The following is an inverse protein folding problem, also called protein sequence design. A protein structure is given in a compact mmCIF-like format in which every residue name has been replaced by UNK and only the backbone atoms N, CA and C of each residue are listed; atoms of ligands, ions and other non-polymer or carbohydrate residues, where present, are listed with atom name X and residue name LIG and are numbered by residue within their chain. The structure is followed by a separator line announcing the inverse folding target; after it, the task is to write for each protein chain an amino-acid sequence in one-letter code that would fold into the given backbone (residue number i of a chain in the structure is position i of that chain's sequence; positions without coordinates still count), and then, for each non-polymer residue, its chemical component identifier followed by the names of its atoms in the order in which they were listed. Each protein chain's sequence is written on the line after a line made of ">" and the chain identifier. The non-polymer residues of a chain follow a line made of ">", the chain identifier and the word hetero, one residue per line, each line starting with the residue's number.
data_IF_651915542496
#
_entry.id   IF_651915542496
#
_cell.length_a   1.000
_cell.length_b   1.000
_cell.length_c   1.000
_cell.angle_alpha   90.00
_cell.angle_beta   90.00
_cell.angle_gamma   90.00
#
_symmetry.space_group_name_H-M   'P 1'
#
loop_
_entity.id
_entity.type
_entity.pdbx_description
1 polymer ?
#
# COMPACT_ATOMS: atom_id res chain seq x y z
N UNK A 1 -1.17 14.62 -42.80
CA UNK A 1 -0.84 15.07 -41.50
C UNK A 1 -1.93 13.88 -40.95
N UNK A 2 -1.27 13.46 -39.73
CA UNK A 2 -1.86 12.39 -38.95
C UNK A 2 -2.89 13.00 -37.61
N UNK A 3 -4.01 12.77 -37.14
CA UNK A 3 -4.51 12.99 -36.02
C UNK A 3 -4.10 13.57 -34.51
N UNK A 4 -4.16 14.65 -34.02
CA UNK A 4 -3.35 14.76 -32.99
C UNK A 4 -4.48 14.97 -31.59
N UNK A 5 -4.32 14.04 -30.80
CA UNK A 5 -4.88 13.58 -29.45
C UNK A 5 -4.23 14.47 -28.24
N UNK A 6 -4.70 15.02 -27.49
CA UNK A 6 -4.48 15.87 -26.40
C UNK A 6 -5.11 15.09 -24.94
N UNK A 7 -4.28 15.40 -24.18
CA UNK A 7 -4.27 14.94 -22.81
C UNK A 7 -4.41 16.13 -21.98
N UNK A 8 -5.56 16.63 -21.40
CA UNK A 8 -4.95 18.58 -20.69
C UNK A 8 -5.78 17.82 -19.30
N UNK A 9 -4.84 18.13 -18.35
CA UNK A 9 -6.05 18.21 -16.71
C UNK A 9 -6.18 19.75 -16.47
N UNK A 10 -7.11 19.64 -15.70
CA UNK A 10 -7.93 20.83 -15.00
C UNK A 10 -7.84 20.33 -13.62
N UNK A 11 -7.66 21.52 -12.24
CA UNK A 11 -8.26 20.97 -11.52
C UNK A 11 -8.96 22.03 -10.76
N UNK A 12 -10.46 21.21 -9.89
CA UNK A 12 -11.63 21.68 -9.60
C UNK A 12 -11.17 22.74 -8.29
N UNK A 13 -11.37 23.65 -8.25
CA UNK A 13 -11.45 24.92 -7.35
C UNK A 13 -12.38 25.27 -6.75
N UNK A 14 -12.37 26.02 -5.82
CA UNK A 14 -14.25 26.78 -5.07
C UNK A 14 -14.24 27.67 -5.94
N UNK A 15 -15.36 27.74 -7.13
CA UNK A 15 -15.85 28.42 -8.24
C UNK A 15 -15.20 28.54 -9.65
N UNK A 16 -14.60 27.32 -9.77
CA UNK A 16 -14.07 27.35 -11.02
C UNK A 16 -12.99 25.84 -11.67
N UNK A 17 -12.95 25.67 -12.80
CA UNK A 17 -11.83 24.67 -13.17
C UNK A 17 -10.59 25.79 -13.49
N UNK A 18 -9.01 25.75 -13.22
CA UNK A 18 -7.96 25.55 -13.92
C UNK A 18 -7.06 24.76 -14.19
N UNK A 19 -7.17 24.76 -16.10
CA UNK A 19 -6.31 23.81 -16.75
C UNK A 19 -4.76 24.24 -16.16
N UNK A 20 -4.06 23.29 -16.59
CA UNK A 20 -3.24 23.28 -16.41
C UNK A 20 -2.29 23.83 -17.67
N UNK A 21 -1.28 24.39 -17.42
CA UNK A 21 -0.43 25.17 -18.93
C UNK A 21 0.14 23.77 -19.21
N UNK A 22 -0.03 23.93 -20.81
CA UNK A 22 0.80 22.37 -21.39
C UNK A 22 0.17 21.09 -21.22
N UNK A 23 0.54 19.85 -21.43
CA UNK A 23 -0.15 18.48 -21.76
C UNK A 23 0.37 17.94 -22.09
N UNK A 24 0.29 16.58 -22.38
CA UNK A 24 0.92 15.74 -23.20
C UNK A 24 0.01 15.50 -24.62
N UNK A 25 0.65 15.33 -25.40
CA UNK A 25 0.21 14.80 -26.91
C UNK A 25 0.44 13.79 -27.45
N UNK A 26 -0.30 13.58 -28.14
CA UNK A 26 -0.03 12.14 -29.46
C UNK A 26 -0.50 12.29 -30.64
N UNK A 27 0.57 12.13 -31.83
CA UNK A 27 0.36 12.04 -32.94
C UNK A 27 -0.09 10.41 -33.05
N UNK A 28 -1.36 10.38 -33.58
CA UNK A 28 -1.86 9.42 -33.49
C UNK A 28 -1.57 8.74 -35.84
N UNK A 29 -0.88 8.20 -35.62
CA UNK A 29 -0.72 6.93 -37.13
C UNK A 29 -2.43 7.34 -37.86
N UNK A 30 -2.55 7.53 -38.89
CA UNK A 30 -3.61 7.00 -40.33
C UNK A 30 -4.28 5.82 -39.95
N UNK A 31 -5.37 6.10 -39.28
CA UNK A 31 -6.28 4.73 -39.09
C UNK A 31 -6.30 3.53 -38.22
N UNK A 32 -6.08 4.79 -37.28
CA UNK A 32 -5.34 4.26 -35.47
C UNK A 32 -5.97 4.98 -34.48
N UNK A 33 -7.16 4.44 -33.86
CA UNK A 33 -8.12 4.78 -33.37
C UNK A 33 -7.24 5.57 -31.74
N UNK A 34 -8.03 6.71 -30.94
CA UNK A 34 -7.34 7.56 -30.18
C UNK A 34 -7.51 6.19 -28.75
N UNK A 35 -8.42 5.52 -28.65
CA UNK A 35 -8.44 4.66 -27.56
C UNK A 35 -7.31 3.03 -27.83
N UNK A 36 -7.26 2.95 -28.70
CA UNK A 36 -5.92 1.61 -29.32
C UNK A 36 -4.36 2.55 -28.73
N UNK A 37 -4.05 2.70 -27.71
CA UNK A 37 -3.23 2.61 -26.73
C UNK A 37 -1.84 2.39 -26.95
N UNK A 38 -1.54 1.20 -28.10
CA UNK A 38 -0.68 0.22 -27.91
C UNK A 38 0.67 0.96 -28.81
N UNK A 39 1.39 1.74 -28.53
CA UNK A 39 2.53 2.40 -29.39
C UNK A 39 2.40 3.44 -29.70
N UNK A 40 2.30 4.96 -28.91
CA UNK A 40 2.19 6.39 -29.32
C UNK A 40 3.43 7.02 -28.54
N UNK A 41 4.08 7.56 -29.44
CA UNK A 41 4.81 8.55 -29.49
C UNK A 41 4.07 9.61 -28.48
N UNK A 42 4.62 10.01 -27.13
CA UNK A 42 3.89 11.33 -26.34
C UNK A 42 4.93 11.86 -26.62
N UNK A 43 4.37 13.72 -26.90
CA UNK A 43 5.34 14.84 -27.04
C UNK A 43 4.64 15.25 -26.07
N UNK A 44 5.71 16.21 -25.28
CA UNK A 44 5.25 17.99 -24.53
C UNK A 44 4.11 18.84 -25.60
N UNK A 45 3.00 19.22 -24.60
CA UNK A 45 2.59 20.11 -25.53
C UNK A 45 3.25 21.63 -25.03
N UNK A 46 3.62 22.31 -25.57
CA UNK A 46 4.00 23.91 -25.14
C UNK A 46 2.51 24.47 -25.63
N UNK A 47 2.10 25.61 -24.73
CA UNK A 47 0.82 26.62 -25.18
C UNK A 47 2.02 28.17 -25.14
N UNK A 48 1.82 28.19 -26.52
CA UNK A 48 2.25 29.65 -26.42
C UNK A 48 1.57 30.93 -26.11
N UNK A 49 1.42 31.52 -25.24
CA UNK A 49 0.97 32.54 -25.27
C UNK A 49 0.77 33.91 -26.82
N UNK A 50 -0.31 33.67 -27.15
CA UNK A 50 -1.02 34.29 -28.23
C UNK A 50 -0.88 36.00 -28.06
N UNK A 51 0.14 36.42 -28.36
CA UNK A 51 1.16 37.98 -28.44
C UNK A 51 0.04 39.14 -28.90
N UNK A 52 -1.28 38.34 -29.33
CA UNK A 52 -2.51 40.02 -29.46
C UNK A 52 -3.87 39.12 -29.60
N UNK A 53 -4.43 38.66 -28.43
CA UNK A 53 -5.31 38.66 -27.88
C UNK A 53 -5.41 39.65 -26.44
N UNK A 54 -7.08 40.31 -27.22
CA UNK A 54 -7.25 41.68 -25.81
C UNK A 54 -7.35 41.10 -24.44
N UNK A 55 -6.55 41.30 -23.55
CA UNK A 55 -6.59 40.66 -22.13
C UNK A 55 -8.14 40.68 -22.04
N UNK A 56 -8.59 39.83 -21.63
CA UNK A 56 -9.60 39.33 -20.66
C UNK A 56 -9.03 39.60 -19.48
N UNK A 57 -8.98 40.79 -18.73
CA UNK A 57 -8.17 41.10 -17.46
C UNK A 57 -8.67 39.55 -16.72
N UNK A 58 -7.32 39.33 -16.44
CA UNK A 58 -7.77 37.76 -15.40
C UNK A 58 -8.67 38.44 -13.87
N UNK A 59 -9.50 37.14 -13.92
CA UNK A 59 -10.10 38.03 -12.44
C UNK A 59 -8.86 37.73 -11.33
N UNK A 60 -8.54 38.61 -10.74
CA UNK A 60 -7.75 38.12 -9.47
C UNK A 60 -8.17 37.10 -8.65
N UNK A 61 -7.20 35.88 -9.20
CA UNK A 61 -7.32 34.89 -8.23
C UNK A 61 -6.37 35.33 -7.27
N UNK A 62 -6.59 35.55 -6.09
CA UNK A 62 -6.11 35.89 -4.78
C UNK A 62 -5.27 34.47 -4.17
N UNK A 63 -4.56 34.38 -5.08
CA UNK A 63 -3.57 33.33 -4.57
C UNK A 63 -2.75 34.07 -3.67
N UNK A 64 -2.49 33.74 -2.53
CA UNK A 64 -1.71 34.21 -1.46
C UNK A 64 -0.09 34.44 -2.50
N UNK A 65 0.56 35.51 -2.44
CA UNK A 65 1.42 35.88 -3.34
C UNK A 65 2.62 35.17 -1.94
N UNK A 66 2.97 34.04 -2.08
CA UNK A 66 3.97 33.33 -1.97
C UNK A 66 5.21 34.15 -2.17
N UNK A 67 5.43 35.21 -1.83
CA UNK A 67 7.12 36.15 -1.68
C UNK A 67 7.70 34.93 -1.56
N UNK A 68 8.48 34.66 -2.71
CA UNK A 68 9.68 33.80 -2.81
C UNK A 68 11.02 34.14 -1.57
N UNK A 69 10.80 34.42 -0.41
CA UNK A 69 11.82 34.39 0.46
C UNK A 69 11.89 33.22 0.23
N UNK A 70 13.59 32.94 -0.17
CA UNK A 70 14.09 31.52 -0.18
C UNK A 70 13.55 30.47 -1.83
N UNK A 71 14.39 30.50 -2.48
CA UNK A 71 14.00 29.24 -3.66
C UNK A 71 13.85 28.11 -2.86
N UNK A 72 12.36 27.78 -2.83
CA UNK A 72 11.47 26.64 -1.90
C UNK A 72 12.00 25.72 -3.92
N UNK A 73 12.79 24.74 -3.68
CA UNK A 73 13.06 23.75 -4.45
C UNK A 73 11.96 23.43 -5.05
N UNK A 74 11.45 23.62 -6.00
CA UNK A 74 10.13 23.11 -6.23
C UNK A 74 10.42 21.59 -7.00
N UNK A 75 10.13 20.65 -6.07
CA UNK A 75 10.11 19.09 -6.75
C UNK A 75 9.73 19.16 -7.94
N UNK A 76 10.55 18.09 -8.72
CA UNK A 76 9.61 18.05 -10.16
C UNK A 76 8.51 17.03 -9.82
N UNK A 77 7.44 17.18 -10.48
CA UNK A 77 6.41 16.26 -10.84
C UNK A 77 7.24 14.75 -10.57
N UNK A 78 8.06 14.59 -11.27
CA UNK A 78 8.52 12.71 -11.45
C UNK A 78 8.99 12.54 -9.69
N UNK A 79 9.61 13.04 -9.53
CA UNK A 79 10.54 13.47 -7.58
C UNK A 79 9.04 13.10 -7.11
N UNK A 80 8.21 14.05 -6.89
CA UNK A 80 7.04 14.10 -6.60
C UNK A 80 6.13 12.54 -6.64
N UNK A 81 5.98 12.13 -8.06
CA UNK A 81 5.99 10.83 -8.00
C UNK A 81 6.42 10.04 -7.82
N UNK A 82 7.89 9.46 -7.33
CA UNK A 82 8.69 8.64 -7.18
C UNK A 82 8.37 8.88 -5.27
N UNK A 83 8.29 9.83 -4.59
CA UNK A 83 8.06 9.87 -3.03
C UNK A 83 6.95 9.46 -2.95
N UNK A 84 5.60 9.35 -3.70
CA UNK A 84 4.30 8.87 -3.49
C UNK A 84 4.63 7.10 -3.35
N UNK A 85 5.33 6.53 -4.49
CA UNK A 85 5.24 5.21 -4.65
C UNK A 85 6.67 4.92 -3.21
N UNK A 86 7.06 5.74 -2.94
CA UNK A 86 7.94 5.47 -1.54
C UNK A 86 6.75 4.87 -0.77
N UNK A 87 5.98 6.06 -0.62
CA UNK A 87 4.91 6.06 0.60
C UNK A 87 4.09 4.58 0.52
N UNK A 88 3.38 4.36 -0.62
CA UNK A 88 2.56 3.25 -0.82
C UNK A 88 3.13 1.90 -0.85
N UNK A 89 4.63 1.95 -1.20
CA UNK A 89 5.39 0.58 -0.82
C UNK A 89 5.82 0.29 0.53
N UNK A 90 6.13 1.11 0.93
CA UNK A 90 6.86 1.29 2.37
C UNK A 90 5.42 0.54 3.75
N UNK A 91 4.12 1.19 3.08
CA UNK A 91 3.06 1.09 4.02
C UNK A 91 2.68 -0.67 3.05
N UNK A 92 2.20 -0.85 2.19
CA UNK A 92 2.43 -1.91 1.79
C UNK A 92 3.30 -2.90 2.49
N UNK A 93 4.98 -3.04 2.22
CA UNK A 93 5.64 -3.99 2.89
C UNK A 93 5.33 -4.17 4.59
N UNK A 94 4.74 -3.11 5.33
CA UNK A 94 4.47 -3.06 6.30
C UNK A 94 3.33 -3.89 6.80
N UNK A 95 2.07 -3.84 6.14
CA UNK A 95 0.80 -4.66 6.09
C UNK A 95 0.98 -5.79 5.92
N UNK A 96 1.78 -6.00 4.85
CA UNK A 96 2.09 -7.07 4.40
C UNK A 96 3.03 -8.04 5.59
N UNK A 97 4.10 -7.76 5.87
CA UNK A 97 4.28 -8.21 6.89
C UNK A 97 4.14 -8.77 8.37
N UNK A 98 2.75 -7.77 8.23
CA UNK A 98 1.56 -7.78 9.92
C UNK A 98 0.59 -8.94 9.64
N UNK A 99 0.23 -9.34 8.60
CA UNK A 99 -0.60 -10.03 7.80
C UNK A 99 0.13 -11.25 7.51
N UNK A 100 1.18 -11.20 7.41
CA UNK A 100 1.83 -12.81 6.93
C UNK A 100 2.56 -12.97 8.50
N UNK A 101 2.89 -12.58 9.39
CA UNK A 101 3.01 -12.77 10.52
C UNK A 101 1.98 -13.62 11.31
N UNK A 102 0.33 -12.83 11.24
CA UNK A 102 -0.12 -13.21 12.04
C UNK A 102 -1.07 -14.39 11.16
N UNK A 103 -1.12 -14.57 9.88
CA UNK A 103 -1.50 -15.63 9.64
C UNK A 103 -0.76 -17.26 9.58
N UNK A 104 0.99 -17.19 10.06
CA UNK A 104 1.65 -17.80 10.15
C UNK A 104 1.71 -18.28 11.67
N UNK A 105 1.31 -17.25 12.48
CA UNK A 105 0.89 -17.95 14.00
C UNK A 105 0.20 -18.79 13.59
N UNK A 106 -1.13 -18.12 13.31
CA UNK A 106 -2.52 -18.93 13.18
C UNK A 106 -2.55 -20.67 12.33
N UNK A 107 -1.61 -20.40 11.37
CA UNK A 107 -1.33 -21.75 10.63
C UNK A 107 -0.12 -22.57 12.16
N UNK A 108 0.57 -22.02 12.47
CA UNK A 108 0.95 -22.87 13.62
C UNK A 108 0.10 -23.16 14.91
N UNK A 109 -0.60 -22.54 15.24
CA UNK A 109 -1.88 -22.62 16.11
C UNK A 109 -2.64 -24.44 15.72
N UNK A 110 -3.39 -23.85 14.57
CA UNK A 110 -4.24 -24.65 14.02
C UNK A 110 -3.93 -25.96 12.94
N UNK A 111 -2.75 -25.57 12.98
CA UNK A 111 -2.28 -26.98 11.88
C UNK A 111 -2.40 -28.84 12.30
N UNK A 112 -2.76 -28.63 13.55
CA UNK A 112 -3.18 -30.37 14.38
C UNK A 112 -4.55 -29.87 15.47
N UNK A 113 -4.97 -28.81 14.98
CA UNK A 113 -5.84 -28.64 15.67
C UNK A 113 -7.34 -28.05 14.25
N UNK A 114 -7.56 -28.62 13.45
CA UNK A 114 -8.34 -28.69 12.76
C UNK A 114 -9.98 -28.42 12.54
N UNK A 115 -10.26 -29.59 13.95
CA UNK A 115 -11.31 -30.39 14.35
C UNK A 115 -11.80 -28.39 15.29
N UNK A 116 -11.49 -27.38 15.57
CA UNK A 116 -11.71 -27.00 16.18
C UNK A 116 -12.16 -25.90 14.83
N UNK A 117 -13.46 -24.79 15.20
CA UNK A 117 -14.12 -24.14 14.57
C UNK A 117 -13.53 -22.90 14.37
N UNK A 118 -12.72 -22.40 15.54
CA UNK A 118 -11.47 -21.22 14.91
C UNK A 118 -10.10 -21.79 13.98
N UNK A 119 -10.08 -22.84 13.67
CA UNK A 119 -9.28 -23.31 12.76
C UNK A 119 -9.59 -22.42 11.15
N UNK A 120 -10.89 -22.35 11.06
CA UNK A 120 -11.45 -21.01 10.10
C UNK A 120 -10.48 -20.27 9.98
N UNK A 121 -9.85 -19.92 10.77
CA UNK A 121 -9.22 -18.10 10.78
C UNK A 121 -8.71 -18.40 9.82
N UNK A 122 -7.49 -19.56 9.34
CA UNK A 122 -6.42 -19.75 8.30
C UNK A 122 -6.62 -19.85 7.07
N UNK A 123 -7.40 -20.40 6.70
CA UNK A 123 -8.07 -20.24 5.27
C UNK A 123 -8.77 -18.72 4.83
N UNK A 124 -9.07 -18.35 6.23
CA UNK A 124 -9.67 -16.81 5.67
C UNK A 124 -8.81 -15.88 5.60
N UNK A 125 -7.49 -16.11 6.56
CA UNK A 125 -6.28 -15.14 6.16
C UNK A 125 -5.47 -15.41 5.36
N UNK A 126 -5.78 -16.52 4.72
CA UNK A 126 -4.64 -16.36 3.04
C UNK A 126 -6.15 -16.41 2.28
N UNK A 127 -7.29 -16.29 2.02
CA UNK A 127 -8.22 -15.92 1.17
C UNK A 127 -7.97 -14.38 1.45
N UNK A 128 -7.98 -13.36 2.31
CA UNK A 128 -8.07 -12.30 2.40
C UNK A 128 -6.20 -11.70 2.11
N UNK A 129 -5.07 -12.49 2.14
CA UNK A 129 -3.88 -12.44 1.49
C UNK A 129 -4.02 -12.00 -0.48
N UNK A 130 -4.65 -13.43 -0.40
CA UNK A 130 -5.06 -13.41 -1.77
C UNK A 130 -6.02 -12.27 -2.44
N UNK A 131 -7.29 -12.01 -1.99
CA UNK A 131 -7.79 -10.71 -1.96
C UNK A 131 -6.82 -9.26 -1.99
N UNK A 132 -5.89 -8.97 -1.26
CA UNK A 132 -5.33 -7.59 -1.20
C UNK A 132 -4.03 -7.84 -2.38
N UNK A 133 -3.76 -9.10 -2.41
CA UNK A 133 -2.54 -9.21 -3.67
C UNK A 133 -3.05 -9.87 -4.90
N UNK A 134 -3.94 -10.10 -5.36
CA UNK A 134 -4.64 -9.81 -6.53
C UNK A 134 -4.15 -11.22 -6.84
N UNK A 135 -3.94 -12.03 -6.01
CA UNK A 135 -3.41 -13.36 -6.16
C UNK A 135 -3.98 -14.94 -5.61
N UNK A 136 -4.28 -15.73 -6.55
CA UNK A 136 -4.69 -17.04 -5.93
C UNK A 136 -4.32 -17.47 -4.91
N UNK A 137 -4.22 -17.90 -3.86
CA UNK A 137 -3.98 -18.66 -2.69
C UNK A 137 -4.44 -20.13 -2.06
N UNK A 138 -5.46 -20.50 -3.01
CA UNK A 138 -6.12 -21.75 -3.23
C UNK A 138 -7.16 -21.41 -2.53
N UNK A 139 -7.13 -20.91 -1.46
CA UNK A 139 -8.23 -20.55 -0.52
C UNK A 139 -10.14 -19.94 -0.47
N UNK A 140 -9.47 -19.27 -1.76
CA UNK A 140 -10.61 -18.53 -2.50
C UNK A 140 -11.70 -19.08 -2.92
N UNK A 141 -11.78 -20.40 -3.25
CA UNK A 141 -13.39 -21.22 -3.36
C UNK A 141 -14.01 -21.20 -2.54
N UNK A 142 -15.32 -21.35 -2.27
CA UNK A 142 -16.43 -21.32 -1.05
C UNK A 142 -16.00 -23.26 -0.62
N UNK A 143 -15.88 -23.83 -1.85
CA UNK A 143 -16.13 -25.12 -1.76
C UNK A 143 -14.15 -25.79 -1.64
N UNK A 144 -13.64 -24.99 -1.28
CA UNK A 144 -12.22 -25.52 -0.98
C UNK A 144 -12.27 -26.21 0.10
N UNK A 145 -11.66 -27.89 0.11
CA UNK A 145 -11.20 -28.43 1.56
C UNK A 145 -10.30 -27.44 2.59
N UNK A 146 -11.26 -27.29 3.78
CA UNK A 146 -10.08 -26.80 4.88
C UNK A 146 -9.14 -27.49 5.16
N UNK A 147 -9.15 -28.76 4.94
CA UNK A 147 -7.53 -29.53 5.85
C UNK A 147 -6.99 -28.93 4.30
N UNK A 148 -7.04 -29.54 3.24
CA UNK A 148 -6.50 -29.07 1.83
C UNK A 148 -5.57 -27.80 2.13
N UNK A 149 -6.49 -26.58 2.48
CA UNK A 149 -6.03 -24.86 2.91
C UNK A 149 -4.80 -24.91 3.65
N UNK A 150 -5.30 -25.66 4.41
CA UNK A 150 -4.09 -25.31 5.62
C UNK A 150 -3.25 -25.81 5.33
N UNK A 151 -2.99 -27.13 4.70
CA UNK A 151 -1.73 -28.25 4.18
C UNK A 151 -1.26 -27.43 3.27
N UNK A 152 -1.55 -26.54 2.63
CA UNK A 152 -0.27 -25.66 1.78
C UNK A 152 -0.48 -24.42 1.87
N UNK A 153 -1.09 -24.05 3.60
CA UNK A 153 -0.37 -22.00 3.88
C UNK A 153 0.92 -22.20 3.70
N UNK A 154 1.80 -23.16 4.89
CA UNK A 154 3.43 -23.00 4.24
C UNK A 154 3.77 -22.87 3.26
N UNK A 155 3.62 -23.15 2.26
CA UNK A 155 4.08 -22.85 0.28
C UNK A 155 3.53 -21.73 0.37
N UNK A 156 2.24 -21.61 0.52
CA UNK A 156 1.63 -20.35 -0.14
C UNK A 156 2.32 -19.10 0.73
N UNK A 157 2.20 -19.38 2.15
CA UNK A 157 3.05 -18.12 2.92
C UNK A 157 4.65 -17.87 2.05
N UNK A 158 5.52 -19.24 2.33
CA UNK A 158 6.63 -18.72 1.34
C UNK A 158 6.49 -18.08 -0.10
N UNK A 159 5.34 -18.09 -1.14
CA UNK A 159 5.45 -17.78 -2.14
C UNK A 159 5.36 -16.12 -1.96
N UNK A 160 4.19 -15.55 -1.13
CA UNK A 160 3.88 -13.84 -0.67
C UNK A 160 5.09 -13.76 0.08
N UNK A 161 6.23 -14.30 0.64
CA UNK A 161 6.75 -13.75 1.17
C UNK A 161 8.37 -13.22 0.41
N UNK A 162 8.70 -14.95 -0.61
CA UNK A 162 10.10 -14.14 -0.69
C UNK A 162 9.87 -14.41 -2.75
N UNK A 163 8.72 -14.59 -3.47
CA UNK A 163 8.96 -14.37 -4.74
C UNK A 163 8.59 -13.01 -5.06
N UNK A 164 9.63 -12.50 -5.79
CA UNK A 164 9.57 -11.23 -6.43
C UNK A 164 8.77 -11.40 -7.45
N UNK A 165 8.40 -12.46 -8.37
CA UNK A 165 7.42 -11.87 -9.74
C UNK A 165 5.84 -11.83 -9.40
N UNK A 166 5.78 -12.51 -7.44
CA UNK A 166 4.39 -12.64 -7.47
C UNK A 166 3.75 -10.92 -7.19
N UNK A 167 3.23 -10.93 -8.05
CA UNK A 167 2.11 -9.49 -7.49
C UNK A 167 1.99 -9.17 -6.10
N UNK A 168 2.34 -8.19 -5.49
CA UNK A 168 1.69 -7.90 -3.89
C UNK A 168 2.52 -8.83 -2.93
N UNK A 169 3.54 -9.54 -3.15
CA UNK A 169 4.19 -10.38 -2.21
C UNK A 169 5.25 -9.73 -1.54
N UNK A 170 5.48 -9.46 -0.78
CA UNK A 170 6.54 -9.03 0.27
C UNK A 170 7.33 -8.40 -0.18
N UNK A 171 8.37 -9.74 -1.10
CA UNK A 171 9.24 -9.74 -1.66
C UNK A 171 9.41 -8.24 -2.77
N UNK A 172 7.99 -8.73 -3.33
CA UNK A 172 8.25 -7.44 -4.76
C UNK A 172 8.09 -6.11 -4.10
N UNK A 173 7.01 -6.14 -2.53
CA UNK A 173 7.07 -4.68 -2.12
C UNK A 173 8.05 -3.85 -1.99
N UNK A 174 9.21 -4.35 -1.18
CA UNK A 174 10.79 -4.41 -0.80
C UNK A 174 11.29 -3.99 -2.20
N UNK A 175 11.21 -4.75 -2.60
CA UNK A 175 12.16 -4.68 -4.15
C UNK A 175 11.55 -2.97 -5.23
N UNK A 176 10.50 -2.86 -4.80
CA UNK A 176 9.99 -1.71 -4.93
C UNK A 176 9.82 -0.59 -4.74
N UNK A 177 9.86 -0.84 -3.35
CA UNK A 177 10.30 0.43 -2.14
C UNK A 177 11.27 0.96 -2.85
N UNK A 178 12.60 -0.08 -2.70
CA UNK A 178 14.38 0.26 -2.72
C UNK A 178 14.24 0.80 -4.46
N UNK A 179 13.34 0.57 -5.52
CA UNK A 179 13.56 1.26 -6.71
C UNK A 179 13.38 2.80 -6.75
N UNK A 180 11.90 2.97 -5.77
CA UNK A 180 11.58 4.24 -5.99
C UNK A 180 12.32 4.97 -4.76
N UNK A 181 12.73 4.54 -3.63
CA UNK A 181 13.40 5.58 -2.80
C UNK A 181 14.99 5.59 -3.72
N UNK A 182 15.65 4.69 -4.18
CA UNK A 182 16.57 5.37 -5.50
C UNK A 182 16.76 6.43 -6.44
N UNK A 183 15.37 6.42 -6.80
CA UNK A 183 14.94 7.24 -7.84
C UNK A 183 14.94 9.10 -6.23
N UNK A 184 14.69 8.96 -5.78
CA UNK A 184 14.77 10.14 -4.70
C UNK A 184 15.87 10.16 -3.87
N UNK A 185 16.68 9.70 -3.96
CA UNK A 185 17.84 9.12 -3.37
C UNK A 185 18.53 11.25 -2.61
N UNK A 186 18.54 12.26 -2.92
CA UNK A 186 19.10 13.50 -2.63
C UNK A 186 17.83 13.52 -1.71
N UNK A 187 16.45 13.63 -1.33
CA UNK A 187 15.75 13.67 -0.67
C UNK A 187 15.54 12.74 0.81
N UNK A 188 16.38 11.51 0.98
CA UNK A 188 16.58 11.56 1.83
C UNK A 188 17.86 11.20 2.41
N UNK A 189 17.54 10.89 3.95
CA UNK A 189 18.94 10.71 4.56
C UNK A 189 19.85 9.52 4.69
N UNK A 190 20.96 9.71 5.35
CA UNK A 190 22.06 8.43 5.06
C UNK A 190 21.22 6.82 6.14
N UNK A 191 20.21 7.31 7.43
CA UNK A 191 19.32 6.40 7.93
C UNK A 191 18.59 5.72 7.11
N UNK A 192 17.90 6.23 6.41
CA UNK A 192 17.16 5.65 5.33
C UNK A 192 17.78 4.24 4.24
N UNK A 193 19.16 4.82 3.99
CA UNK A 193 19.95 3.46 3.39
C UNK A 193 19.95 2.35 4.16
N UNK A 194 20.98 2.94 5.47
CA UNK A 194 20.67 1.44 6.36
C UNK A 194 19.35 0.88 6.42
N UNK A 195 18.69 1.51 6.55
CA UNK A 195 17.14 0.69 6.74
C UNK A 195 16.72 0.01 5.87
N UNK A 196 16.75 0.62 5.05
CA UNK A 196 16.59 -0.26 3.45
C UNK A 196 17.40 -1.26 3.22
N UNK A 197 18.72 -0.84 3.18
CA UNK A 197 19.40 -1.89 3.33
C UNK A 197 19.38 -3.55 3.86
N UNK A 198 19.11 -2.96 5.28
CA UNK A 198 18.76 -4.46 6.15
C UNK A 198 18.02 -4.76 5.84
N UNK A 199 16.63 -4.04 5.90
CA UNK A 199 15.58 -5.24 5.09
C UNK A 199 15.81 -6.15 3.62
N UNK A 200 16.04 -4.92 2.82
CA UNK A 200 16.85 -5.87 1.56
C UNK A 200 17.50 -7.08 2.05
N UNK A 201 18.51 -6.98 2.45
CA UNK A 201 18.88 -8.51 3.02
C UNK A 201 18.29 -9.12 3.69
N UNK A 202 16.95 -8.97 4.24
CA UNK A 202 16.06 -9.49 5.42
C UNK A 202 15.13 -10.87 4.15
N UNK A 203 15.06 -10.14 3.08
CA UNK A 203 13.90 -10.54 1.83
C UNK A 203 14.62 -10.90 0.99
N UNK A 204 15.25 -9.94 0.07
CA UNK A 204 15.63 -10.23 -1.31
C UNK A 204 16.50 -11.25 -1.27
N UNK A 205 17.44 -11.46 -0.30
CA UNK A 205 18.65 -13.06 -0.04
C UNK A 205 18.21 -14.05 -0.27
N UNK A 206 16.67 -14.07 0.22
CA UNK A 206 15.54 -15.46 0.21
C UNK A 206 15.49 -16.22 -1.26
N UNK A 207 15.71 -17.68 -0.59
CA UNK A 207 15.57 -18.46 -2.09
C UNK A 207 14.29 -18.39 -2.84
N UNK A 208 14.37 -18.72 -4.01
CA UNK A 208 13.09 -18.39 -4.26
C UNK A 208 12.16 -19.85 -4.32
N UNK A 209 12.79 -20.88 -4.05
CA UNK A 209 12.45 -22.13 -3.18
C UNK A 209 12.32 -21.73 -1.84
N UNK A 210 11.46 -22.36 -1.39
CA UNK A 210 11.29 -23.02 0.37
C UNK A 210 12.41 -23.92 0.37
N UNK A 211 13.34 -23.84 1.25
CA UNK A 211 14.47 -24.81 1.97
C UNK A 211 13.10 -26.19 2.11
N UNK A 212 14.20 -27.08 1.95
CA UNK A 212 13.58 -28.99 2.08
C UNK A 212 12.93 -29.04 3.26
N UNK A 213 13.74 -28.04 4.67
CA UNK A 213 13.36 -28.27 6.15
C UNK A 213 11.65 -27.61 6.41
N UNK A 214 10.93 -27.33 6.31
CA UNK A 214 9.72 -26.78 7.01
C UNK A 214 10.32 -25.81 8.11
N UNK A 215 11.13 -26.27 9.25
CA UNK A 215 11.84 -25.01 10.30
C UNK A 215 12.52 -24.52 9.93
N UNK A 216 13.48 -25.04 8.63
CA UNK A 216 14.62 -23.76 8.29
C UNK A 216 13.82 -22.52 7.31
N UNK A 217 12.36 -22.98 7.01
CA UNK A 217 11.75 -22.46 6.16
C UNK A 217 10.54 -21.26 6.67
N UNK A 218 10.17 -21.64 7.82
CA UNK A 218 9.60 -20.97 8.96
C UNK A 218 10.31 -19.94 9.52
N UNK A 219 11.46 -20.22 9.84
CA UNK A 219 12.50 -19.52 10.86
C UNK A 219 12.99 -18.31 10.09
N UNK A 220 13.40 -18.56 8.27
CA UNK A 220 13.67 -17.58 7.38
C UNK A 220 12.19 -16.59 7.41
N UNK A 221 11.35 -17.25 7.30
CA UNK A 221 9.58 -16.20 7.37
C UNK A 221 9.26 -15.09 8.38
N UNK A 222 10.00 -16.01 9.36
CA UNK A 222 9.79 -15.11 10.65
C UNK A 222 10.57 -14.46 10.87
N UNK A 223 11.92 -14.43 10.29
CA UNK A 223 13.37 -13.71 10.49
C UNK A 223 12.75 -11.94 8.91
N UNK A 224 12.26 -13.19 8.17
CA UNK A 224 11.60 -11.57 7.22
C UNK A 224 10.66 -10.83 7.66
N UNK A 225 9.61 -11.36 7.92
CA UNK A 225 8.59 -10.52 8.96
C UNK A 225 8.92 -9.70 9.85
N UNK A 226 9.73 -10.08 10.35
CA UNK A 226 9.93 -9.28 12.25
C UNK A 226 11.48 -8.05 11.50
N UNK A 227 12.09 -8.07 10.94
CA UNK A 227 12.78 -7.51 10.00
C UNK A 227 12.33 -6.61 9.25
N UNK A 228 11.58 -6.89 8.18
CA UNK A 228 10.94 -5.95 7.41
C UNK A 228 9.95 -4.84 8.10
N UNK A 229 9.38 -5.37 9.49
CA UNK A 229 7.94 -4.63 10.09
C UNK A 229 9.13 -3.84 11.00
N UNK A 230 10.37 -3.77 11.60
CA UNK A 230 10.84 -3.44 12.01
C UNK A 230 12.03 -2.30 11.25
N UNK A 231 11.98 -1.92 9.96
CA UNK A 231 12.71 -1.42 9.16
C UNK A 231 11.56 -0.55 8.36
N UNK A 232 10.06 -1.07 8.26
CA UNK A 232 8.76 -0.30 8.16
C UNK A 232 9.21 0.90 9.10
N UNK A 233 8.92 0.43 10.59
CA UNK A 233 9.04 1.24 11.63
C UNK A 233 9.99 2.51 11.46
N UNK A 234 11.08 1.96 11.57
CA UNK A 234 11.99 2.68 11.68
C UNK A 234 12.28 3.74 10.21
N UNK A 235 11.59 3.49 9.64
CA UNK A 235 12.00 4.33 7.83
C UNK A 235 10.51 5.82 8.74
N UNK A 236 9.41 4.75 8.92
CA UNK A 236 8.65 6.36 9.32
C UNK A 236 8.85 6.82 10.62
N UNK A 237 9.81 6.47 11.62
CA UNK A 237 10.68 7.27 12.53
C UNK A 237 11.34 8.18 11.90
N UNK A 238 12.35 7.68 11.13
CA UNK A 238 13.45 8.49 10.15
C UNK A 238 12.37 9.41 9.08
N UNK A 239 11.42 9.44 8.42
CA UNK A 239 10.65 9.99 7.48
C UNK A 239 10.21 11.63 8.41
N UNK A 240 9.31 10.69 9.37
CA UNK A 240 9.08 11.80 10.79
C UNK A 240 9.89 12.75 11.30
N UNK A 241 10.97 12.29 11.53
CA UNK A 241 11.78 13.52 12.24
C UNK A 241 12.84 14.28 11.22
N UNK A 242 13.83 13.47 10.59
CA UNK A 242 14.40 14.12 9.64
C UNK A 242 13.90 14.53 7.70
N UNK A 243 12.86 14.47 7.55
CA UNK A 243 12.06 14.88 5.90
C UNK A 243 11.63 16.15 6.79
N UNK A 244 11.86 17.32 5.95
CA UNK A 244 11.42 18.82 5.80
C UNK A 244 9.39 18.49 5.31
N UNK A 245 8.81 18.65 5.69
CA UNK A 245 7.27 18.80 5.87
C UNK A 245 6.76 19.95 4.85
N UNK A 246 7.51 19.58 4.22
CA UNK A 246 7.29 20.07 1.98
C UNK A 246 6.31 19.68 1.40
N UNK A 247 6.15 19.84 -0.19
CA UNK A 247 5.24 19.06 -1.05
C UNK A 247 5.64 17.70 -0.98
N UNK A 248 7.03 17.02 -0.74
CA UNK A 248 7.57 16.15 -1.12
C UNK A 248 7.42 14.88 -0.15
N UNK A 249 7.52 15.78 1.18
CA UNK A 249 6.95 15.13 2.75
C UNK A 249 5.17 14.58 2.15
N UNK A 250 4.79 15.47 2.07
CA UNK A 250 3.11 15.18 2.00
C UNK A 250 2.30 14.23 0.93
N UNK A 251 3.27 14.67 -0.30
CA UNK A 251 3.22 13.39 -1.27
C UNK A 251 3.32 11.85 -0.98
N UNK A 252 4.63 11.73 -0.29
CA UNK A 252 4.48 10.38 0.51
C UNK A 252 3.74 10.26 1.67
N UNK A 253 3.19 10.79 2.21
CA UNK A 253 2.23 10.45 3.21
C UNK A 253 1.03 9.98 2.63
N UNK A 254 0.84 10.72 1.93
CA UNK A 254 -0.60 10.98 0.90
C UNK A 254 -0.20 9.59 0.36
N UNK A 255 0.08 9.15 -0.19
CA UNK A 255 0.86 7.58 -0.60
C UNK A 255 0.83 6.41 0.16
N UNK A 256 1.28 6.48 1.08
CA UNK A 256 1.07 6.08 2.57
C UNK A 256 -0.08 5.95 3.05
N UNK A 257 -1.03 6.81 3.26
CA UNK A 257 -2.42 6.86 3.75
C UNK A 257 -3.20 6.32 2.78
N UNK A 258 -3.44 6.56 1.54
CA UNK A 258 -3.89 5.85 0.24
C UNK A 258 -3.71 4.24 0.69
N UNK A 259 -2.42 3.45 0.14
CA UNK A 259 -2.28 2.68 0.46
C UNK A 259 -2.98 2.09 1.66
N UNK A 260 -3.00 2.02 2.74
CA UNK A 260 -3.70 2.19 4.15
C UNK A 260 -5.12 1.37 4.08
N UNK A 261 -5.77 2.71 3.52
CA UNK A 261 -7.32 2.86 3.72
C UNK A 261 -7.36 1.70 2.29
N UNK A 262 -7.01 1.60 1.48
CA UNK A 262 -6.90 0.30 0.42
C UNK A 262 -6.63 -1.34 0.90
N UNK A 263 -5.77 -1.14 1.42
CA UNK A 263 -5.59 -2.71 2.37
C UNK A 263 -6.51 -2.79 3.58
N UNK A 264 -6.49 -1.73 4.11
CA UNK A 264 -7.48 -1.83 5.48
C UNK A 264 -9.05 -2.35 4.83
N UNK A 265 -9.60 -1.27 3.58
CA UNK A 265 -11.04 -2.22 2.88
C UNK A 265 -10.69 -3.73 2.55
N UNK A 266 -9.92 -3.86 1.70
CA UNK A 266 -9.97 -5.05 1.02
C UNK A 266 -9.37 -5.90 2.73
N UNK A 267 -8.91 -6.07 3.31
CA UNK A 267 -8.95 -7.27 4.60
C UNK A 267 -10.13 -7.18 5.66
N UNK A 268 -10.97 -6.13 6.01
CA UNK A 268 -11.98 -6.21 6.57
C UNK A 268 -13.25 -6.96 5.57
N UNK A 269 -13.05 -6.43 4.24
CA UNK A 269 -13.98 -7.06 3.40
C UNK A 269 -14.12 -8.26 3.30
N UNK A 270 -12.48 -8.94 3.40
CA UNK A 270 -12.30 -10.59 2.75
C UNK A 270 -12.57 -11.22 4.53
N UNK A 271 -12.39 -10.81 5.44
CA UNK A 271 -12.36 -11.84 6.79
C UNK A 271 -13.93 -11.07 7.65
N UNK A 272 -14.02 -10.00 7.16
CA UNK A 272 -15.77 -9.74 8.45
C UNK A 272 -17.28 -9.37 7.39
N UNK A 273 -17.35 -10.04 6.38
CA UNK A 273 -18.55 -9.47 5.54
C UNK A 273 -19.44 -11.03 5.27
N UNK A 274 -19.06 -12.41 5.71
CA UNK A 274 -19.55 -13.64 6.34
C UNK A 274 -19.60 -14.14 7.81
N UNK A 275 -20.74 -14.31 8.04
CA UNK A 275 -21.30 -14.93 9.60
C UNK A 275 -20.49 -16.15 9.55
N UNK A 276 -19.89 -16.89 10.59
CA UNK A 276 -19.55 -18.09 11.06
C UNK A 276 -20.15 -17.79 12.65
N UNK A 277 -18.97 -19.65 12.79
CA UNK A 277 -19.23 -19.60 14.11
C UNK A 277 -18.57 -18.23 14.85
N UNK A 278 -19.21 -18.81 16.32
CA UNK A 278 -18.51 -17.36 17.36
C UNK A 278 -17.29 -17.97 17.82
N UNK A 279 -16.85 -18.65 17.59
CA UNK A 279 -15.33 -19.16 17.85
C UNK A 279 -14.42 -18.81 16.82
N UNK A 280 -14.61 -19.10 15.17
CA UNK A 280 -13.81 -18.65 13.92
C UNK A 280 -14.55 -17.11 14.46
N UNK A 281 -14.86 -16.19 14.26
CA UNK A 281 -15.30 -15.10 14.42
C UNK A 281 -14.24 -14.66 14.90
N UNK A 282 -14.29 -15.26 16.21
CA UNK A 282 -13.44 -14.46 17.67
C UNK A 282 -11.99 -14.45 17.28
N UNK A 283 -11.58 -15.78 16.77
CA UNK A 283 -10.13 -15.58 16.29
C UNK A 283 -9.55 -15.24 14.68
N UNK A 284 -10.50 -14.43 13.81
CA UNK A 284 -10.60 -13.90 12.74
C UNK A 284 -10.27 -12.43 13.36
N UNK A 285 -11.24 -11.98 13.71
CA UNK A 285 -11.45 -10.42 14.34
C UNK A 285 -10.25 -10.38 15.52
N UNK A 286 -9.64 -11.47 16.27
CA UNK A 286 -8.71 -10.99 16.83
C UNK A 286 -7.32 -10.84 15.74
N UNK A 287 -7.14 -11.89 14.90
CA UNK A 287 -5.58 -11.33 13.89
C UNK A 287 -6.26 -10.41 13.49
N UNK A 288 -7.23 -9.88 12.82
CA UNK A 288 -7.32 -8.74 12.33
C UNK A 288 -6.96 -7.24 13.01
N UNK A 289 -7.43 -7.89 14.51
CA UNK A 289 -6.38 -6.32 14.97
C UNK A 289 -5.30 -6.21 15.10
N UNK A 290 -4.90 -7.31 15.61
CA UNK A 290 -3.13 -7.57 15.72
C UNK A 290 -2.56 -7.18 14.13
N UNK A 291 -3.16 -7.64 12.79
CA UNK A 291 -2.54 -6.70 11.38
C UNK A 291 -2.50 -5.47 11.73
N UNK A 292 -3.73 -4.83 12.30
CA UNK A 292 -4.08 -3.74 12.22
C UNK A 292 -3.38 -2.91 13.41
N UNK A 293 -2.64 -3.16 13.77
CA UNK A 293 -1.80 -2.37 15.25
C UNK A 293 -2.62 -1.88 16.36
N UNK A 294 -3.78 -2.82 16.51
CA UNK A 294 -4.99 -2.23 17.46
C UNK A 294 -5.42 -2.61 18.58
N UNK A 295 -4.76 -4.17 18.57
CA UNK A 295 -5.36 -4.74 19.73
C UNK A 295 -4.57 -4.39 21.16
N UNK A 296 -3.82 -3.34 21.56
CA UNK A 296 -3.60 -2.70 22.46
C UNK A 296 -5.03 -1.53 22.55
N UNK A 297 -5.22 -1.02 21.60
CA UNK A 297 -6.06 0.19 21.88
C UNK A 297 -7.62 -0.61 22.03
N UNK A 298 -8.06 -1.25 21.50
CA UNK A 298 -9.13 -2.22 21.74
C UNK A 298 -9.29 -2.73 23.07
N UNK A 299 -8.39 -3.37 23.70
CA UNK A 299 -8.33 -3.65 25.00
C UNK A 299 -8.67 -2.75 26.13
N UNK A 300 -7.68 -1.38 25.53
CA UNK A 300 -8.20 -0.62 26.79
C UNK A 300 -9.54 0.42 26.70
N UNK A 301 -10.22 -0.12 25.38
CA UNK A 301 -11.45 0.60 25.33
C UNK A 301 -12.68 -0.37 25.44
N UNK A 302 -12.07 -1.88 25.36
CA UNK A 302 -13.25 -2.77 25.83
C UNK A 302 -13.09 -4.08 26.35
N UNK A 303 -13.91 -4.02 27.20
CA UNK A 303 -13.91 -4.81 28.34
C UNK A 303 -14.73 -6.68 27.91
N UNK A 304 -13.88 -7.39 27.68
CA UNK A 304 -14.88 -8.98 27.11
C UNK A 304 -14.21 -8.77 26.25
N UNK A 305 -15.15 -10.07 25.75
CA UNK A 305 -14.77 -10.80 24.28
C UNK A 305 -14.72 -9.88 23.19
N UNK A 306 -13.70 -9.97 21.91
CA UNK A 306 -13.81 -9.47 20.84
C UNK A 306 -15.13 -9.32 20.09
N UNK A 307 -15.56 -8.21 19.79
CA UNK A 307 -16.86 -7.77 19.38
C UNK A 307 -16.74 -7.58 17.60
N UNK A 308 -17.01 -8.28 16.78
CA UNK A 308 -17.10 -7.24 15.04
C UNK A 308 -17.37 -5.87 14.71
N UNK A 309 -18.69 -5.55 15.77
CA UNK A 309 -19.02 -4.38 15.73
C UNK A 309 -18.09 -3.46 16.36
N UNK A 310 -17.19 -3.81 17.59
CA UNK A 310 -17.12 -2.61 17.59
C UNK A 310 -15.33 -2.15 17.91
N UNK A 311 -14.92 -3.72 16.71
CA UNK A 311 -13.53 -3.32 15.88
C UNK A 311 -14.17 -2.74 14.46
N UNK A 312 -15.05 -2.93 14.02
CA UNK A 312 -15.74 -2.09 12.36
C UNK A 312 -15.63 -0.58 13.09
N UNK A 313 -15.89 -0.48 14.14
CA UNK A 313 -15.81 0.92 15.04
C UNK A 313 -14.88 1.57 14.98
N UNK A 314 -14.05 0.67 15.60
CA UNK A 314 -12.56 0.86 15.71
C UNK A 314 -11.73 1.27 14.46
N UNK A 315 -11.74 0.80 13.48
CA UNK A 315 -11.17 0.31 12.66
C UNK A 315 -11.70 1.45 11.42
N UNK A 316 -13.26 1.93 11.14
CA UNK A 316 -13.62 2.75 10.18
C UNK A 316 -14.02 3.78 10.52
N UNK A 317 -13.98 3.95 11.82
CA UNK A 317 -15.12 4.96 12.18
C UNK A 317 -14.08 5.78 13.00
N UNK A 318 -13.09 5.53 13.85
CA UNK A 318 -12.63 6.06 15.29
C UNK A 318 -11.91 7.14 14.37
N UNK A 319 -12.31 8.58 14.34
CA UNK A 319 -11.02 9.68 14.14
C UNK A 319 -9.79 9.73 14.72
N UNK A 320 -9.54 9.53 15.53
CA UNK A 320 -8.74 9.47 17.19
C UNK A 320 -7.52 8.48 16.89
N UNK A 321 -8.00 6.98 16.23
CA UNK A 321 -6.80 5.95 15.56
C UNK A 321 -6.41 6.18 14.71
N UNK A 322 -4.92 6.00 14.30
CA UNK A 322 -4.09 6.29 13.42
C UNK A 322 -4.74 5.06 12.38
N UNK A 323 -4.81 4.42 12.57
CA UNK A 323 -4.87 2.86 11.43
C UNK A 323 -6.89 2.71 11.35
N UNK A 324 -7.49 3.89 11.55
CA UNK A 324 -9.24 3.23 11.27
C UNK A 324 -8.96 4.16 9.51
N UNK A 325 -9.83 3.58 8.87
CA UNK A 325 -10.13 4.18 7.63
C UNK A 325 -10.59 5.75 7.50
N UNK A 326 -11.40 6.15 8.34
CA UNK A 326 -11.82 7.66 8.07
C UNK A 326 -10.69 8.62 8.96
N UNK A 327 -9.67 7.96 9.82
CA UNK A 327 -8.54 8.66 9.75
C UNK A 327 -7.53 8.87 8.79
N UNK A 328 -7.69 7.69 7.58
CA UNK A 328 -6.79 8.15 6.13
C UNK A 328 -7.04 9.12 5.70
N UNK A 329 -8.95 9.37 5.72
CA UNK A 329 -9.55 9.95 4.72
C UNK A 329 -9.49 11.76 4.88
N UNK A 330 -9.42 11.88 6.49
CA UNK A 330 -9.68 13.26 6.92
C UNK A 330 -8.19 13.94 6.68
N UNK A 331 -7.06 13.41 6.63
CA UNK A 331 -6.05 14.00 6.20
C UNK A 331 -5.18 14.01 4.75
#
# INVERSE_FOLDING_TARGET
>A
PGSVGMRLFTVSQRGGYAPMIGGLGYVLAPGVDAYSMKTIAAKDVWVQPLTRARAVAPVPIDLPVFTASGTRAVSSPRVLSDLFWTGRYAERAEDMARLLTITRERYHEYRHRQYLDASECVPVLLAALGAITGTDTGAQDADADHAETIAVAPTTLWALTADRTRSGSLAQSVERLGLAARAVRDQMSNDTWMVLAAVDRAVLNQPSRPPDSLVRADALMASAHARTLSGMLALAGVAGESMVRDAGWITMDSGKRIERGLWLSALLRATMTTVRSPEAEQAITEAVLVACESSVIYRRRNLGKVSIAAVADLLLFDAENPRSLVFQLDR
#
